data_IF_875441200044
#
_entry.id   IF_875441200044
#
_cell.length_a   1.000
_cell.length_b   1.000
_cell.length_c   1.000
_cell.angle_alpha   90.00
_cell.angle_beta   90.00
_cell.angle_gamma   90.00
#
_symmetry.space_group_name_H-M   'P 1'
#
loop_
_entity.id
_entity.type
_entity.pdbx_description
1 polymer ?
#
# COMPACT_ATOMS: atom_id res chain seq x y z
N UNK A 1 -20.52 46.58 -10.65
CA UNK A 1 -20.84 45.97 -9.89
C UNK A 1 -19.80 44.75 -10.20
N UNK A 2 -18.84 44.00 -8.76
CA UNK A 2 -18.41 42.99 -9.20
C UNK A 2 -18.68 41.64 -8.30
N UNK A 3 -19.35 40.67 -9.08
CA UNK A 3 -20.17 39.69 -8.67
C UNK A 3 -18.45 38.53 -8.03
N UNK A 4 -18.84 38.82 -6.81
CA UNK A 4 -17.75 38.18 -5.84
C UNK A 4 -18.52 36.61 -6.11
N UNK A 5 -17.65 35.59 -6.73
CA UNK A 5 -17.56 34.26 -7.07
C UNK A 5 -17.37 33.55 -5.39
N UNK A 6 -17.97 33.10 -4.81
CA UNK A 6 -17.92 32.24 -3.55
C UNK A 6 -17.58 30.85 -4.16
N UNK A 7 -15.86 30.84 -4.26
CA UNK A 7 -15.87 29.29 -4.05
C UNK A 7 -16.18 28.83 -2.49
N UNK A 8 -16.93 27.81 -2.51
CA UNK A 8 -17.52 26.93 -1.36
C UNK A 8 -16.38 26.01 -1.73
N UNK A 9 -15.74 26.09 -1.12
CA UNK A 9 -14.39 25.10 -1.00
C UNK A 9 -15.35 24.13 0.47
N UNK A 10 -15.85 22.92 -0.03
CA UNK A 10 -16.14 21.29 0.41
C UNK A 10 -15.04 21.13 0.97
N UNK A 11 -14.56 21.09 2.31
CA UNK A 11 -14.26 20.84 3.10
C UNK A 11 -13.91 18.91 2.89
N UNK A 12 -13.62 18.56 1.95
CA UNK A 12 -13.46 17.20 1.85
C UNK A 12 -12.87 16.11 3.33
N UNK A 13 -13.21 15.81 3.71
CA UNK A 13 -13.11 14.76 5.00
C UNK A 13 -12.06 13.89 4.45
N UNK A 14 -10.92 13.96 4.82
CA UNK A 14 -9.45 13.39 4.60
C UNK A 14 -9.67 11.98 4.71
N UNK A 15 -10.01 11.46 3.89
CA UNK A 15 -10.03 9.21 4.04
C UNK A 15 -8.76 9.35 4.65
N UNK A 16 -8.69 8.66 6.17
CA UNK A 16 -7.78 8.49 7.17
C UNK A 16 -8.19 7.54 7.95
N UNK A 17 -7.39 6.46 8.74
CA UNK A 17 -7.71 5.58 9.71
C UNK A 17 -6.14 5.41 10.39
N UNK A 18 -6.56 4.95 11.32
CA UNK A 18 -4.96 4.36 12.40
C UNK A 18 -5.82 3.15 12.73
N UNK A 19 -4.71 1.50 13.13
CA UNK A 19 -5.10 0.97 13.41
C UNK A 19 -3.65 0.58 14.54
N UNK A 20 -3.83 0.06 16.11
CA UNK A 20 -2.71 -0.43 16.21
C UNK A 20 -3.30 -1.98 16.82
N UNK A 21 -2.26 -2.72 16.79
CA UNK A 21 -2.18 -4.28 17.08
C UNK A 21 -1.28 -4.63 17.78
N UNK A 22 -1.77 -5.70 18.66
CA UNK A 22 -0.39 -5.98 19.58
C UNK A 22 -0.61 -7.50 19.43
N UNK A 23 0.10 -8.47 19.41
CA UNK A 23 0.42 -9.52 19.76
C UNK A 23 1.68 -10.23 21.23
N UNK A 24 1.92 -11.10 20.92
CA UNK A 24 3.29 -11.87 22.12
C UNK A 24 4.29 -11.29 21.29
N UNK A 25 4.33 -11.51 20.01
CA UNK A 25 5.66 -11.02 19.05
C UNK A 25 5.86 -9.74 18.68
N UNK A 26 4.50 -8.98 18.68
CA UNK A 26 4.73 -7.45 17.95
C UNK A 26 3.99 -6.38 18.78
N UNK A 27 4.23 -4.95 18.42
CA UNK A 27 3.67 -4.17 18.77
C UNK A 27 3.37 -3.17 17.77
N UNK A 28 2.67 -3.15 16.74
CA UNK A 28 2.09 -2.40 16.01
C UNK A 28 1.16 -0.90 16.24
N UNK A 29 1.63 -0.05 15.23
CA UNK A 29 0.97 1.25 14.96
C UNK A 29 1.10 1.75 14.07
N UNK A 30 0.24 1.96 12.76
CA UNK A 30 -0.01 2.49 11.70
C UNK A 30 -1.18 3.67 11.60
N UNK A 31 -1.01 4.43 10.89
CA UNK A 31 -1.95 5.54 10.83
C UNK A 31 -1.27 5.95 9.04
N UNK A 32 -2.63 6.36 8.28
CA UNK A 32 -2.86 6.04 6.63
C UNK A 32 -3.79 7.56 6.53
N UNK A 33 -2.90 8.56 5.84
CA UNK A 33 -4.28 9.47 4.89
C UNK A 33 -4.19 9.22 3.28
N UNK A 34 -5.22 8.84 3.09
CA UNK A 34 -5.24 8.46 1.43
C UNK A 34 -4.96 9.40 0.71
N UNK A 35 -5.52 11.03 0.77
CA UNK A 35 -5.57 11.90 0.39
C UNK A 35 -4.27 13.11 1.26
N UNK A 36 -3.23 12.29 0.67
CA UNK A 36 -1.99 12.89 1.44
C UNK A 36 -0.98 13.59 0.70
N UNK A 37 0.03 14.08 0.97
CA UNK A 37 0.93 14.11 0.35
C UNK A 37 2.48 13.74 0.11
N UNK A 38 2.42 12.55 0.60
CA UNK A 38 3.83 11.73 0.57
C UNK A 38 4.85 11.70 1.98
N UNK A 39 4.02 12.23 2.93
CA UNK A 39 5.02 12.38 4.45
C UNK A 39 4.83 10.99 4.70
N UNK A 40 6.12 10.60 5.51
CA UNK A 40 6.43 9.35 5.86
C UNK A 40 7.40 9.60 7.43
N UNK A 41 6.42 8.63 8.36
CA UNK A 41 6.91 8.70 9.49
C UNK A 41 7.52 7.06 10.31
N UNK A 42 8.04 6.59 9.60
CA UNK A 42 8.60 4.86 9.63
C UNK A 42 9.19 4.71 10.47
N UNK A 43 9.65 3.52 11.20
CA UNK A 43 10.01 3.29 12.47
C UNK A 43 10.12 1.32 12.72
N UNK A 44 10.35 0.52 12.35
CA UNK A 44 10.15 -0.92 12.54
C UNK A 44 11.33 -1.77 12.63
N UNK A 45 12.12 -0.60 12.52
CA UNK A 45 13.39 -2.10 13.55
C UNK A 45 13.73 -2.50 12.31
N UNK A 46 13.06 -2.43 10.88
CA UNK A 46 13.81 -3.34 9.86
C UNK A 46 14.29 -2.66 8.65
N UNK A 47 15.74 -2.20 8.46
CA UNK A 47 16.22 -0.60 7.83
C UNK A 47 15.30 -1.24 6.36
N UNK A 48 15.44 -2.14 5.79
CA UNK A 48 15.16 -2.15 4.16
C UNK A 48 13.61 -2.20 4.25
N UNK A 49 12.90 -2.74 5.16
CA UNK A 49 11.31 -2.60 5.37
C UNK A 49 11.12 -1.41 5.51
N UNK A 50 11.93 -0.19 6.42
CA UNK A 50 11.35 1.42 6.89
C UNK A 50 11.64 2.11 5.42
N UNK A 51 12.82 1.76 4.58
CA UNK A 51 12.76 2.76 3.29
C UNK A 51 11.81 1.85 1.96
N UNK A 52 11.27 0.64 2.58
CA UNK A 52 10.21 0.38 0.90
C UNK A 52 8.77 1.20 1.66
N UNK A 53 8.49 1.47 2.97
CA UNK A 53 7.72 1.87 3.16
C UNK A 53 7.54 3.20 3.18
N UNK A 54 8.81 4.27 3.09
CA UNK A 54 9.19 5.33 3.10
C UNK A 54 8.51 5.65 1.21
N UNK A 55 9.09 4.70 0.64
CA UNK A 55 8.43 4.88 -0.95
C UNK A 55 7.02 4.98 -1.19
N UNK A 56 6.52 3.79 -0.35
CA UNK A 56 5.33 3.83 -0.26
C UNK A 56 4.68 4.67 -0.70
N UNK A 57 4.84 5.52 0.88
CA UNK A 57 4.18 6.45 0.81
C UNK A 57 4.65 7.63 0.17
N UNK A 58 5.80 7.89 -0.27
CA UNK A 58 6.21 8.94 -1.20
C UNK A 58 5.43 8.92 -2.62
N UNK A 59 5.26 7.52 -3.03
CA UNK A 59 5.25 7.41 -4.26
C UNK A 59 3.84 7.02 -4.72
N UNK A 60 2.86 6.93 -3.39
CA UNK A 60 1.94 7.20 -3.56
C UNK A 60 0.78 8.15 -3.11
N UNK A 61 1.78 9.11 -3.06
CA UNK A 61 1.23 10.64 -1.87
C UNK A 61 0.33 10.56 -0.55
N UNK A 62 0.70 9.21 -0.16
CA UNK A 62 -0.05 8.76 1.56
C UNK A 62 0.61 9.48 2.56
N UNK A 63 0.10 10.18 3.31
CA UNK A 63 0.60 10.35 4.55
C UNK A 63 0.83 9.42 5.37
N UNK A 64 1.91 8.50 5.97
CA UNK A 64 2.07 7.51 6.62
C UNK A 64 2.52 7.49 7.60
N UNK A 65 2.41 6.87 8.58
CA UNK A 65 3.06 7.07 10.48
C UNK A 65 2.88 5.36 10.67
N UNK A 66 4.25 4.41 10.46
CA UNK A 66 4.30 3.32 11.05
C UNK A 66 5.05 2.87 12.13
N UNK A 67 4.88 2.26 13.04
CA UNK A 67 5.51 1.98 13.91
C UNK A 67 5.64 0.60 14.90
N UNK A 68 6.72 0.01 14.90
CA UNK A 68 6.49 -1.71 14.92
C UNK A 68 8.08 -1.75 16.80
N UNK A 69 7.22 -2.00 17.30
CA UNK A 69 8.46 -3.49 18.50
C UNK A 69 8.24 -4.73 18.02
N UNK A 70 8.66 -5.14 17.49
CA UNK A 70 8.61 -6.57 17.13
C UNK A 70 10.14 -7.33 18.24
N UNK A 71 9.66 -8.77 17.75
CA UNK A 71 11.19 -9.41 17.75
C UNK A 71 11.99 -10.19 17.23
N UNK A 72 12.81 -8.66 17.03
CA UNK A 72 13.78 -8.79 15.45
C UNK A 72 15.27 -9.64 16.14
N UNK A 73 15.15 -10.44 17.34
CA UNK A 73 16.21 -11.50 17.76
C UNK A 73 15.90 -12.87 17.42
N UNK A 74 14.59 -12.54 17.07
CA UNK A 74 14.15 -14.02 16.08
C UNK A 74 14.32 -14.07 14.93
N UNK A 75 13.64 -12.94 13.84
CA UNK A 75 13.95 -12.54 12.43
C UNK A 75 13.19 -11.37 12.11
N UNK A 76 13.11 -10.55 10.90
CA UNK A 76 12.14 -9.73 10.33
C UNK A 76 11.19 -10.02 9.79
N UNK A 77 10.22 -11.63 10.22
CA UNK A 77 9.33 -12.18 9.48
C UNK A 77 8.28 -11.67 10.01
N UNK A 78 8.34 -11.67 11.48
CA UNK A 78 6.45 -11.35 12.26
C UNK A 78 6.53 -9.77 12.23
N UNK A 79 7.98 -9.24 11.93
CA UNK A 79 7.60 -7.20 12.02
C UNK A 79 7.42 -6.88 10.99
N UNK A 80 7.76 -7.96 9.47
CA UNK A 80 7.34 -7.58 8.36
C UNK A 80 5.87 -7.69 8.02
N UNK A 81 5.26 -8.86 8.19
CA UNK A 81 4.05 -9.51 8.21
C UNK A 81 2.94 -8.78 8.93
N UNK A 82 3.19 -8.36 10.38
CA UNK A 82 2.31 -7.70 10.99
C UNK A 82 2.55 -6.23 10.62
N UNK A 83 3.03 -6.37 10.11
CA UNK A 83 2.93 -4.28 9.17
C UNK A 83 2.08 -4.17 7.96
N UNK A 84 2.11 -5.39 7.50
CA UNK A 84 1.63 -5.43 6.35
C UNK A 84 0.24 -5.79 6.84
N UNK A 85 -0.17 -6.68 7.58
CA UNK A 85 -1.61 -6.90 8.42
C UNK A 85 -1.96 -5.28 8.87
N UNK A 86 -1.59 -4.58 9.68
CA UNK A 86 -1.87 -3.53 9.60
C UNK A 86 -1.79 -2.34 9.10
N UNK A 87 -1.24 -2.27 7.91
CA UNK A 87 -1.07 -1.41 6.63
C UNK A 87 -2.65 -1.11 5.50
N UNK A 88 -2.72 -2.44 5.61
CA UNK A 88 -3.82 -3.11 4.50
C UNK A 88 -5.22 -2.64 5.48
N UNK A 89 -5.60 -3.11 6.94
CA UNK A 89 -6.49 -2.64 7.74
C UNK A 89 -6.75 -1.28 7.83
N UNK A 90 -5.74 -0.58 7.70
CA UNK A 90 -5.58 0.88 8.04
C UNK A 90 -6.46 1.43 6.64
N UNK A 91 -6.32 0.73 5.32
CA UNK A 91 -6.20 1.46 4.00
C UNK A 91 -7.62 0.93 3.86
N UNK A 92 -7.82 -0.44 4.22
CA UNK A 92 -9.14 -0.68 4.06
C UNK A 92 -10.39 0.16 4.94
N UNK A 93 -9.94 0.35 6.40
CA UNK A 93 -10.79 1.45 7.04
C UNK A 93 -10.52 2.79 6.24
N UNK A 94 -10.11 3.09 6.02
CA UNK A 94 -9.69 4.99 5.34
C UNK A 94 -10.82 4.81 3.96
N UNK A 95 -10.44 4.32 2.93
CA UNK A 95 -11.36 3.53 2.55
C UNK A 95 -12.97 3.42 2.39
N UNK A 96 -13.55 3.31 3.53
CA UNK A 96 -14.76 3.49 3.72
C UNK A 96 -15.99 3.04 3.19
N UNK A 97 -16.59 3.48 2.54
CA UNK A 97 -17.77 2.84 2.10
C UNK A 97 -17.31 2.76 0.19
N UNK A 98 -16.24 2.98 -0.49
CA UNK A 98 -15.59 2.60 -1.04
C UNK A 98 -16.53 3.67 -2.27
N UNK A 99 -17.25 4.71 -2.36
CA UNK A 99 -18.11 4.97 -3.32
C UNK A 99 -17.26 6.79 -3.77
N UNK A 100 -17.10 6.21 -5.42
CA UNK A 100 -17.01 7.36 -5.89
C UNK A 100 -15.24 6.92 -6.06
N UNK A 101 -14.76 6.08 -5.85
CA UNK A 101 -13.35 5.32 -6.29
C UNK A 101 -13.34 5.28 -7.64
N UNK A 102 -11.88 5.47 -8.22
CA UNK A 102 -11.63 4.77 -9.49
C UNK A 102 -11.57 3.15 -9.48
N UNK A 103 -11.15 2.51 -8.38
CA UNK A 103 -11.58 0.85 -7.89
C UNK A 103 -10.09 -0.08 -8.67
N UNK A 104 -9.86 -0.14 -9.73
CA UNK A 104 -9.06 -0.56 -10.94
C UNK A 104 -7.75 0.64 -11.00
N UNK A 105 -6.57 0.26 -11.05
CA UNK A 105 -5.87 0.44 -11.88
C UNK A 105 -4.59 -0.71 -11.92
N UNK A 106 -3.70 -0.44 -12.87
CA UNK A 106 -2.24 -1.09 -13.21
C UNK A 106 -1.61 -0.60 -13.77
N UNK A 107 -0.15 -0.74 -13.44
CA UNK A 107 1.09 -0.28 -14.10
C UNK A 107 2.52 -0.59 -14.29
N UNK A 108 2.93 -0.37 -15.47
CA UNK A 108 4.49 -0.87 -15.63
C UNK A 108 5.41 -0.02 -14.81
N UNK A 109 6.17 -0.36 -13.67
CA UNK A 109 7.33 0.06 -12.74
C UNK A 109 8.52 -0.17 -13.29
N UNK A 110 9.40 0.82 -13.73
CA UNK A 110 11.19 0.57 -13.95
C UNK A 110 11.60 1.09 -13.01
N UNK A 111 12.38 0.02 -12.79
CA UNK A 111 13.46 0.71 -11.68
C UNK A 111 14.85 0.29 -12.68
N UNK A 112 15.70 0.94 -12.97
CA UNK A 112 16.58 0.29 -14.22
C UNK A 112 16.54 -0.69 -14.58
N UNK A 113 16.91 -1.95 -14.43
CA UNK A 113 16.80 -2.65 -15.36
C UNK A 113 16.03 -3.64 -14.80
N UNK A 114 15.22 -3.42 -14.28
CA UNK A 114 13.93 -4.16 -13.68
C UNK A 114 12.48 -3.98 -14.51
N UNK A 115 11.96 -4.59 -14.65
CA UNK A 115 10.51 -3.97 -14.72
C UNK A 115 9.37 -4.79 -14.07
N UNK A 116 8.59 -4.54 -13.47
CA UNK A 116 7.57 -4.98 -12.27
C UNK A 116 6.17 -4.39 -13.21
N UNK A 117 4.92 -5.38 -13.66
CA UNK A 117 3.92 -5.26 -13.37
C UNK A 117 3.08 -5.40 -12.70
N UNK A 118 2.52 -4.41 -11.79
CA UNK A 118 1.24 -4.62 -10.95
C UNK A 118 -0.21 -4.14 -11.14
N UNK A 119 -1.16 -5.06 -10.59
CA UNK A 119 -2.48 -4.44 -11.19
C UNK A 119 -3.63 -4.57 -9.63
N UNK A 120 -4.07 -3.88 -9.64
CA UNK A 120 -5.09 -3.87 -8.59
C UNK A 120 -6.62 -3.79 -8.77
N UNK A 121 -7.61 -4.55 -8.25
CA UNK A 121 -8.89 -4.56 -7.76
C UNK A 121 -9.31 -4.06 -6.49
N UNK A 122 -10.19 -2.92 -5.89
CA UNK A 122 -10.61 -3.02 -4.76
C UNK A 122 -12.01 -3.56 -4.83
N UNK A 123 -11.59 -5.53 -4.91
CA UNK A 123 -12.79 -5.82 -5.06
C UNK A 123 -13.60 -6.02 -3.92
N UNK A 124 -13.24 -5.98 -2.78
CA UNK A 124 -13.95 -6.62 -1.31
C UNK A 124 -13.50 -8.29 -1.13
N UNK A 125 -12.58 -8.92 -2.38
CA UNK A 125 -12.28 -10.08 -2.69
C UNK A 125 -10.58 -10.35 -2.58
N UNK A 126 -9.94 -10.66 -1.13
CA UNK A 126 -8.39 -10.31 -0.83
C UNK A 126 -8.48 -11.79 -1.84
N UNK A 127 -7.29 -11.54 -2.95
CA UNK A 127 -6.34 -12.71 -3.01
C UNK A 127 -5.04 -11.77 -4.15
N UNK A 128 -4.12 -12.52 -3.83
CA UNK A 128 -2.67 -12.07 -4.02
C UNK A 128 -2.11 -12.90 -5.36
N UNK A 129 -1.69 -12.87 -6.63
CA UNK A 129 -1.29 -13.20 -7.31
C UNK A 129 0.73 -12.75 -7.19
N UNK A 130 1.25 -13.38 -7.01
CA UNK A 130 2.79 -12.77 -6.97
C UNK A 130 4.08 -13.99 -8.00
N UNK A 131 4.17 -13.38 -8.74
CA UNK A 131 4.78 -13.92 -9.70
C UNK A 131 6.37 -12.99 -10.04
N UNK A 132 6.86 -13.02 -8.87
CA UNK A 132 8.45 -12.35 -8.76
C UNK A 132 9.55 -13.21 -8.31
N UNK A 133 10.76 -13.30 -8.58
CA UNK A 133 11.49 -14.24 -8.15
C UNK A 133 12.97 -13.24 -8.17
N UNK A 134 13.68 -13.07 -6.91
CA UNK A 134 14.90 -12.60 -6.28
C UNK A 134 15.80 -13.46 -7.00
N UNK A 135 17.05 -12.71 -7.37
CA UNK A 135 18.22 -13.73 -7.26
C UNK A 135 19.06 -14.03 -6.64
N UNK A 136 18.82 -13.17 -5.61
CA UNK A 136 19.78 -13.41 -4.13
C UNK A 136 18.47 -13.91 -3.02
N UNK A 137 19.01 -14.48 -1.58
CA UNK A 137 18.06 -14.90 -0.97
C UNK A 137 18.14 -13.55 0.14
N UNK A 138 18.93 -12.63 0.10
CA UNK A 138 18.87 -11.48 0.97
C UNK A 138 19.25 -9.98 0.27
N UNK A 139 18.59 -8.93 0.60
CA UNK A 139 19.45 -7.77 0.73
C UNK A 139 19.58 -6.66 2.14
N UNK A 140 21.02 -6.78 2.03
CA UNK A 140 21.54 -6.49 3.04
C UNK A 140 21.07 -7.59 4.38
N UNK A 141 20.38 -7.48 4.78
CA UNK A 141 19.78 -8.41 6.30
C UNK A 141 18.80 -8.83 6.28
N UNK A 142 17.94 -8.11 4.99
CA UNK A 142 16.19 -8.76 4.53
C UNK A 142 16.53 -9.69 3.92
N UNK A 143 15.42 -10.19 4.36
CA UNK A 143 14.91 -12.02 3.52
C UNK A 143 14.37 -11.35 2.37
N UNK A 144 14.57 -12.02 1.29
CA UNK A 144 13.76 -11.18 -0.23
C UNK A 144 12.63 -12.28 0.12
N UNK A 145 12.22 -13.48 0.64
CA UNK A 145 11.08 -14.11 1.14
C UNK A 145 9.66 -13.46 1.54
N UNK A 146 10.53 -12.00 2.09
CA UNK A 146 9.28 -11.46 3.22
C UNK A 146 8.23 -10.47 2.07
N UNK A 147 9.42 -9.88 1.19
CA UNK A 147 8.51 -9.22 0.46
C UNK A 147 7.36 -10.06 0.14
N UNK A 148 7.07 -10.65 -0.23
CA UNK A 148 6.11 -11.70 -0.70
C UNK A 148 5.07 -11.94 0.46
N UNK A 149 5.28 -11.93 1.80
CA UNK A 149 4.79 -12.11 2.95
C UNK A 149 4.17 -10.73 3.24
N UNK A 150 4.55 -9.48 3.53
CA UNK A 150 4.25 -8.35 3.15
C UNK A 150 2.89 -8.22 2.32
N UNK A 151 3.37 -8.61 1.14
CA UNK A 151 2.13 -8.29 -0.13
C UNK A 151 0.75 -9.02 0.04
N UNK A 152 1.15 -10.13 0.37
CA UNK A 152 -0.08 -11.67 0.97
C UNK A 152 -0.79 -10.70 2.50
N UNK A 153 -0.35 -10.51 3.30
CA UNK A 153 -0.55 -9.76 4.17
C UNK A 153 -1.34 -8.38 4.01
N UNK A 154 -0.81 -7.56 3.40
CA UNK A 154 -2.00 -6.37 2.75
C UNK A 154 -2.88 -6.43 2.10
N UNK A 155 -2.93 -7.55 0.97
CA UNK A 155 -3.79 -7.68 -0.01
C UNK A 155 -4.97 -8.66 0.78
N UNK A 156 -4.37 -9.15 1.46
CA UNK A 156 -5.80 -10.15 2.28
C UNK A 156 -6.06 -9.34 3.58
N UNK A 157 -5.82 -8.25 4.02
CA UNK A 157 -6.29 -7.47 4.77
C UNK A 157 -6.95 -6.17 4.51
N UNK A 158 -6.67 -5.80 3.38
CA UNK A 158 -7.01 -4.36 2.63
C UNK A 158 -8.02 -4.66 1.48
N UNK A 159 -8.10 -6.17 1.83
CA UNK A 159 -9.49 -6.79 0.94
C UNK A 159 -9.32 -6.35 -0.75
N UNK A 160 -8.43 -6.44 -1.22
CA UNK A 160 -8.18 -6.27 -2.10
C UNK A 160 -7.82 -7.60 -3.47
N UNK A 161 -7.22 -6.89 -4.57
CA UNK A 161 -7.42 -8.61 -5.30
C UNK A 161 -6.21 -7.68 -6.12
N UNK A 162 -4.71 -8.67 -6.11
CA UNK A 162 -3.36 -7.66 -6.23
C UNK A 162 -2.41 -8.41 -7.35
N UNK A 163 -2.30 -8.35 -7.99
CA UNK A 163 -1.06 -9.18 -9.32
C UNK A 163 -0.05 -8.45 -9.26
N UNK A 164 0.97 -8.50 -8.82
CA UNK A 164 2.96 -8.45 -8.98
C UNK A 164 2.92 -9.23 -9.54
N UNK A 165 4.08 -9.14 -10.66
CA UNK A 165 4.93 -9.82 -12.03
C UNK A 165 6.05 -8.80 -12.46
N UNK A 166 7.32 -9.51 -11.79
CA UNK A 166 8.13 -8.73 -12.35
C UNK A 166 8.66 -9.56 -13.77
N UNK A 167 8.69 -8.88 -15.05
CA UNK A 167 8.79 -8.95 -16.19
C UNK A 167 10.14 -9.92 -16.35
N UNK A 168 11.09 -8.65 -16.00
CA UNK A 168 12.63 -8.82 -16.02
C UNK A 168 13.30 -8.09 -14.71
N UNK A 169 14.27 -8.29 -14.51
CA UNK A 169 15.16 -7.75 -13.47
C UNK A 169 16.23 -8.68 -12.80
N UNK A 170 17.92 -8.12 -12.74
CA UNK A 170 18.41 -8.86 -11.62
C UNK A 170 19.58 -8.76 -10.52
N UNK A 171 18.78 -7.06 -10.42
CA UNK A 171 19.19 -6.86 -8.96
C UNK A 171 18.00 -7.27 -7.67
N UNK A 172 18.24 -7.72 -6.83
CA UNK A 172 16.78 -8.13 -5.75
C UNK A 172 16.43 -7.01 -5.35
N UNK A 173 17.37 -5.61 -5.11
CA UNK A 173 16.89 -4.79 -4.15
C UNK A 173 15.87 -3.71 -5.35
N UNK A 174 16.01 -3.73 -6.95
CA UNK A 174 15.51 -2.76 -7.94
C UNK A 174 14.09 -3.78 -8.23
N UNK A 175 14.40 -5.10 -7.62
CA UNK A 175 12.82 -5.68 -7.69
C UNK A 175 11.87 -5.50 -6.83
N UNK A 176 12.60 -5.84 -5.59
CA UNK A 176 11.70 -5.30 -4.50
C UNK A 176 11.54 -3.77 -4.42
N UNK A 177 12.41 -2.85 -4.99
CA UNK A 177 11.56 -1.85 -4.82
C UNK A 177 10.60 -1.30 -6.00
N UNK A 178 10.74 -2.28 -7.19
CA UNK A 178 9.72 -1.61 -8.08
C UNK A 178 8.39 -2.20 -7.69
N UNK A 179 8.31 -3.46 -7.17
CA UNK A 179 7.11 -4.23 -6.49
C UNK A 179 6.44 -2.76 -5.46
N UNK A 180 7.27 -2.51 -4.52
CA UNK A 180 6.26 -1.32 -3.63
C UNK A 180 6.11 0.09 -4.32
N UNK A 181 7.07 0.21 -4.88
CA UNK A 181 6.65 1.55 -5.84
C UNK A 181 5.42 1.51 -7.05
N UNK A 182 5.13 -0.07 -7.34
CA UNK A 182 4.47 -0.67 -8.14
C UNK A 182 3.04 -0.29 -7.49
N UNK A 183 2.77 -1.19 -6.07
CA UNK A 183 1.79 -0.88 -5.32
C UNK A 183 1.36 0.54 -4.79
N UNK A 184 2.16 1.09 -4.68
CA UNK A 184 1.64 2.65 -4.26
C UNK A 184 1.33 3.43 -5.21
N UNK A 185 1.38 2.89 -6.36
CA UNK A 185 1.34 3.87 -7.24
C UNK A 185 -0.10 3.36 -7.80
N UNK A 186 -0.06 1.95 -8.00
CA UNK A 186 -1.53 1.39 -8.23
C UNK A 186 -2.60 1.80 -7.14
N UNK A 187 -2.32 1.74 -6.24
CA UNK A 187 -3.30 1.82 -5.23
C UNK A 187 -3.74 3.51 -4.74
N UNK A 188 -3.05 4.64 -5.32
CA UNK A 188 -2.86 5.87 -5.86
C UNK A 188 -4.16 5.85 -6.64
N UNK A 189 -3.97 5.58 -7.42
CA UNK A 189 -4.39 5.62 -8.98
C UNK A 189 -6.15 4.76 -8.56
N UNK A 190 -6.20 3.80 -8.00
CA UNK A 190 -7.74 3.21 -7.56
C UNK A 190 -8.19 3.68 -6.23
N UNK A 191 -7.92 4.01 -5.27
CA UNK A 191 -8.73 5.12 -4.75
C UNK A 191 -8.62 6.61 -4.91
N UNK A 192 -8.10 6.92 -6.09
CA UNK A 192 -8.71 8.12 -6.28
C UNK A 192 -9.89 8.18 -6.69
N UNK A 193 -10.84 9.67 -6.46
CA UNK A 193 -11.97 9.95 -6.93
C UNK A 193 -12.25 10.44 -8.37
N UNK A 194 -13.25 9.57 -8.88
CA UNK A 194 -13.44 9.85 -10.20
C UNK A 194 -15.15 10.44 -10.14
N UNK A 195 -14.93 11.36 -10.75
CA UNK A 195 -16.15 12.56 -10.45
C UNK A 195 -17.41 12.23 -11.39
N UNK A 196 -17.67 11.15 -12.25
CA UNK A 196 -18.67 11.00 -12.88
C UNK A 196 -19.26 9.38 -12.16
N UNK A 197 -18.15 9.12 -11.09
CA UNK A 197 -18.77 7.90 -10.48
C UNK A 197 -18.93 8.42 -8.53
N UNK A 198 -19.59 9.68 -8.53
CA UNK A 198 -19.71 10.33 -7.27
C UNK A 198 -21.26 9.36 -6.67
N UNK A 199 -21.18 9.71 -5.55
CA UNK A 199 -21.86 8.43 -4.51
C UNK A 199 -22.29 7.44 -4.96
N UNK A 200 -21.83 7.29 -6.04
CA UNK A 200 -21.78 5.82 -6.40
C UNK A 200 -20.75 4.45 -6.29
N UNK A 201 -21.19 2.90 -5.65
CA UNK A 201 -20.16 2.19 -5.37
C UNK A 201 -20.18 1.79 -7.17
N UNK A 202 -18.96 2.00 -7.45
CA UNK A 202 -18.20 1.20 -8.52
C UNK A 202 -18.24 0.16 -9.12
N UNK A 203 -19.83 -1.03 -8.87
CA UNK A 203 -19.65 -2.14 -8.96
C UNK A 203 -21.06 -2.05 -9.87
N UNK A 204 -21.32 -3.07 -10.57
CA UNK A 204 -22.86 -3.97 -11.33
C UNK A 204 -23.51 -4.30 -10.17
N UNK A 205 -22.81 -5.34 -9.04
CA UNK A 205 -23.70 -5.75 -8.06
C UNK A 205 -24.17 -4.83 -6.55
N UNK A 206 -23.86 -3.08 -7.22
CA UNK A 206 -24.51 -2.20 -5.52
C UNK A 206 -23.44 -2.54 -4.54
N UNK A 207 -22.28 -3.36 -4.08
CA UNK A 207 -21.13 -3.41 -3.47
C UNK A 207 -20.42 -3.84 -3.36
N UNK A 208 -18.99 -3.45 -2.61
CA UNK A 208 -17.99 -4.61 -2.79
C UNK A 208 -16.97 -4.64 -1.15
#
# INVERSE_FOLDING_TARGET
>A
LKSTKDVLMTVVSSRSASVARRTAETDVAVSITLDGTGKAEIATGVGFLDHMLELFARHGLFDLTVKVTGDLHVDDHHTTEDAGIALGQAVLKALGDKKGITRYADIQMPMDETLTRVAMDISGRPFLVFRTTFPTQKIGTFDTELVREFFQAFAIQSGVTLHVETLYGDNSHHIAESCFKGLARVLCKAVALEPREEGRVPSTKGTL
#
